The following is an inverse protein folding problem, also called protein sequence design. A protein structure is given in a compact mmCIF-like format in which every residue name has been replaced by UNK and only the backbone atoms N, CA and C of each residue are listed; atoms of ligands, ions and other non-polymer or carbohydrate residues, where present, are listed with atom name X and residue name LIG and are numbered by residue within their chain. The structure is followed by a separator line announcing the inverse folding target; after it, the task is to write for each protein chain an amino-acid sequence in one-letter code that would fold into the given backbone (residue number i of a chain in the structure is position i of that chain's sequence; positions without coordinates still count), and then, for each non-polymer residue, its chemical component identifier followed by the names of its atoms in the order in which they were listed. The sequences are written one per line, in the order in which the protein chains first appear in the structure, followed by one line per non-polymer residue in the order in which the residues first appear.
data_IF_904004132240
#
_entry.id   IF_904004132240
#
_cell.length_a   1.000
_cell.length_b   1.000
_cell.length_c   1.000
_cell.angle_alpha   90.00
_cell.angle_beta   90.00
_cell.angle_gamma   90.00
#
_symmetry.space_group_name_H-M   'P 1'
#
loop_
_entity.id
_entity.type
_entity.pdbx_description
1 polymer ?
#
# COMPACT_ATOMS: atom_id res chain seq x y z
N UNK A 2 -2.29 0.19 -6.78
CA UNK A 2 -1.26 -0.69 -6.24
C UNK A 2 -0.21 0.26 -5.68
N UNK A 3 -0.33 0.59 -4.40
CA UNK A 3 0.51 1.58 -3.76
C UNK A 3 0.52 1.31 -2.27
N UNK A 4 1.35 2.05 -1.55
CA UNK A 4 1.36 2.08 -0.11
C UNK A 4 0.11 2.80 0.38
N UNK A 5 -1.00 2.07 0.36
CA UNK A 5 -2.30 2.55 0.76
C UNK A 5 -2.31 2.70 2.29
N UNK A 6 -3.43 2.42 2.95
CA UNK A 6 -3.47 2.38 4.40
C UNK A 6 -2.84 1.11 4.99
N UNK A 7 -1.86 0.51 4.29
CA UNK A 7 -1.08 -0.63 4.71
C UNK A 7 0.17 -0.68 3.83
N UNK A 8 0.84 -1.83 3.81
CA UNK A 8 2.07 -2.03 3.05
C UNK A 8 1.88 -1.71 1.57
N UNK A 9 2.96 -1.30 0.88
CA UNK A 9 2.92 -1.16 -0.57
C UNK A 9 2.81 -2.53 -1.19
N UNK A 10 1.59 -2.88 -1.58
CA UNK A 10 1.29 -4.15 -2.21
C UNK A 10 -0.20 -4.40 -2.06
#
# INVERSE_FOLDING_TARGET
XHWSYGLRPGX
#
